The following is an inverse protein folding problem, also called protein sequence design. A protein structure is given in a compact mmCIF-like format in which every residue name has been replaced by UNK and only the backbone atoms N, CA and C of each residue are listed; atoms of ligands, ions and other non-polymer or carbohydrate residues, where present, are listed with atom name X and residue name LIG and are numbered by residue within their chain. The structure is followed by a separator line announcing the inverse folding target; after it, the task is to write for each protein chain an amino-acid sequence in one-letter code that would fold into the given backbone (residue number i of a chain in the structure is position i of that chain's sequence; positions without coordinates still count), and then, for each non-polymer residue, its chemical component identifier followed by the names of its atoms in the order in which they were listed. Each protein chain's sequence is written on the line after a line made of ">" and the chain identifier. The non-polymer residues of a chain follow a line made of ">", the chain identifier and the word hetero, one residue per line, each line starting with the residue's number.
data_IF_677935683637
#
_entry.id   IF_677935683637
#
_cell.length_a   1.000
_cell.length_b   1.000
_cell.length_c   1.000
_cell.angle_alpha   90.00
_cell.angle_beta   90.00
_cell.angle_gamma   90.00
#
_symmetry.space_group_name_H-M   'P 1'
#
loop_
_entity.id
_entity.type
_entity.pdbx_description
1 polymer ?
#
# COMPACT_ATOMS: atom_id res chain seq x y z
N UNK A 1 -26.82 -7.82 -4.16
CA UNK A 1 -26.71 -9.23 -3.17
C UNK A 1 -26.19 -8.61 -1.98
N UNK A 2 -27.08 -8.26 -0.86
CA UNK A 2 -26.33 -7.66 0.26
C UNK A 2 -26.10 -9.23 0.90
N UNK A 3 -24.42 -9.38 1.27
CA UNK A 3 -23.74 -10.46 1.98
C UNK A 3 -24.64 -10.51 3.28
N UNK A 4 -25.46 -11.08 3.63
CA UNK A 4 -25.90 -11.46 4.99
C UNK A 4 -25.28 -11.22 6.27
N UNK A 5 -25.33 -10.00 7.19
CA UNK A 5 -23.87 -9.95 8.35
C UNK A 5 -24.33 -11.19 9.05
N UNK A 6 -23.56 -12.12 8.46
CA UNK A 6 -22.67 -13.39 9.66
C UNK A 6 -22.10 -12.94 10.55
N UNK A 7 -22.66 -12.16 11.75
CA UNK A 7 -22.26 -12.17 12.48
C UNK A 7 -21.22 -12.83 13.32
N UNK A 8 -19.84 -12.82 13.05
CA UNK A 8 -18.52 -13.67 13.31
C UNK A 8 -17.76 -12.68 14.15
N UNK A 9 -18.13 -11.34 14.62
CA UNK A 9 -17.47 -10.59 15.46
C UNK A 9 -18.30 -10.02 16.68
N UNK A 10 -18.88 -10.78 17.29
CA UNK A 10 -19.17 -10.74 19.24
C UNK A 10 -18.19 -11.04 20.40
N UNK A 11 -16.99 -10.75 19.86
CA UNK A 11 -15.63 -10.90 20.29
C UNK A 11 -14.85 -9.58 21.28
N UNK A 12 -14.93 -9.47 22.39
CA UNK A 12 -13.70 -8.29 22.43
C UNK A 12 -12.39 -8.23 21.93
N UNK A 13 -11.53 -8.50 21.47
CA UNK A 13 -10.67 -9.04 20.76
C UNK A 13 -10.62 -9.47 19.20
N UNK A 14 -10.50 -8.94 17.89
CA UNK A 14 -10.49 -9.71 17.01
C UNK A 14 -9.17 -10.36 16.91
N UNK A 15 -8.19 -10.10 17.12
CA UNK A 15 -7.14 -10.13 16.86
C UNK A 15 -6.56 -12.14 16.91
N UNK A 16 -7.03 -12.98 17.70
CA UNK A 16 -6.62 -14.55 17.56
C UNK A 16 -7.42 -14.62 16.34
N UNK A 17 -8.74 -14.32 15.75
CA UNK A 17 -9.22 -14.76 14.69
C UNK A 17 -8.54 -14.30 13.56
N UNK A 18 -8.05 -12.94 13.29
CA UNK A 18 -7.04 -12.65 12.27
C UNK A 18 -5.84 -13.38 12.15
N UNK A 19 -5.30 -13.52 13.40
CA UNK A 19 -4.11 -14.39 13.26
C UNK A 19 -4.11 -15.45 12.84
N UNK A 20 -5.29 -16.53 13.16
CA UNK A 20 -5.60 -18.12 12.62
C UNK A 20 -5.94 -17.74 10.86
N UNK A 21 -6.10 -16.51 10.47
CA UNK A 21 -6.92 -16.22 8.81
C UNK A 21 -5.39 -15.95 8.34
N UNK A 22 -4.15 -15.61 9.03
CA UNK A 22 -3.16 -15.39 8.39
C UNK A 22 -2.34 -16.53 7.99
N UNK A 23 -2.58 -17.50 9.39
CA UNK A 23 -1.58 -18.29 9.31
C UNK A 23 -2.32 -19.83 8.30
N UNK A 24 -3.33 -19.96 8.53
CA UNK A 24 -4.27 -20.38 7.38
C UNK A 24 -3.63 -20.14 5.62
N UNK A 25 -3.75 -18.70 5.47
CA UNK A 25 -3.75 -18.06 4.25
C UNK A 25 -2.06 -18.96 3.78
N UNK A 26 -1.00 -18.37 4.99
CA UNK A 26 0.48 -18.89 5.05
C UNK A 26 0.74 -20.01 4.62
N UNK A 27 -0.09 -21.06 4.93
CA UNK A 27 -0.20 -22.79 4.87
C UNK A 27 -0.36 -23.12 3.35
N UNK A 28 -1.66 -22.43 2.90
CA UNK A 28 -1.88 -22.59 1.40
C UNK A 28 -0.73 -21.93 0.32
N UNK A 29 -0.06 -20.94 0.71
CA UNK A 29 0.47 -20.30 -0.14
C UNK A 29 2.28 -21.20 0.03
N UNK A 30 2.52 -20.92 0.92
CA UNK A 30 4.05 -21.86 1.25
C UNK A 30 4.29 -22.44 0.27
N UNK A 31 4.39 -23.65 -0.49
CA UNK A 31 4.54 -23.53 -1.75
C UNK A 31 4.81 -23.24 -2.53
N UNK A 32 4.07 -22.28 -2.94
CA UNK A 32 4.64 -21.23 -3.95
C UNK A 32 5.69 -20.37 -3.34
N UNK A 33 5.22 -19.90 -2.13
CA UNK A 33 6.43 -18.84 -2.01
C UNK A 33 7.92 -19.89 -2.02
N UNK A 34 7.91 -20.45 -1.27
CA UNK A 34 9.34 -21.98 -1.74
C UNK A 34 9.69 -21.84 -2.92
N UNK A 35 9.19 -21.92 -4.01
CA UNK A 35 9.49 -22.11 -5.64
C UNK A 35 9.34 -20.43 -5.74
N UNK A 36 9.19 -19.52 -5.39
CA UNK A 36 9.81 -18.17 -5.50
C UNK A 36 11.32 -17.75 -4.78
N UNK A 37 11.35 -18.24 -3.45
CA UNK A 37 12.76 -18.29 -3.65
C UNK A 37 13.74 -19.16 -4.19
N UNK A 38 13.14 -20.10 -4.62
CA UNK A 38 14.49 -20.95 -5.57
C UNK A 38 14.65 -20.11 -7.21
N UNK A 39 13.26 -19.14 -7.82
CA UNK A 39 13.58 -19.09 -8.73
C UNK A 39 14.30 -17.73 -8.82
N UNK A 40 14.31 -16.88 -7.71
CA UNK A 40 15.10 -15.40 -7.29
C UNK A 40 16.39 -16.19 -6.89
N UNK A 41 17.00 -17.29 -6.00
CA UNK A 41 18.11 -17.51 -6.57
C UNK A 41 18.89 -17.88 -7.19
N UNK A 42 18.07 -18.51 -8.41
CA UNK A 42 18.55 -18.99 -9.84
C UNK A 42 19.27 -17.48 -10.55
N UNK A 43 17.54 -16.29 -10.29
CA UNK A 43 17.73 -15.31 -11.40
C UNK A 43 19.22 -14.47 -10.71
N UNK A 44 19.82 -14.56 -9.43
CA UNK A 44 20.72 -13.89 -8.96
C UNK A 44 22.01 -14.66 -9.16
N UNK A 45 21.75 -16.26 -9.71
CA UNK A 45 23.26 -16.94 -9.40
C UNK A 45 23.60 -16.99 -8.86
N UNK A 46 23.02 -17.23 -7.43
CA UNK A 46 23.37 -17.41 -5.72
C UNK A 46 23.89 -19.06 -5.71
N UNK A 47 25.84 -19.03 -5.92
CA UNK A 47 26.20 -20.17 -5.80
C UNK A 47 26.71 -20.46 -4.65
N UNK A 48 26.45 -21.85 -4.34
CA UNK A 48 27.50 -22.40 -3.18
C UNK A 48 28.87 -22.56 -3.43
N UNK A 49 29.51 -22.95 -2.83
CA UNK A 49 31.19 -23.34 -3.08
C UNK A 49 31.06 -24.70 -3.70
N UNK A 50 30.18 -25.09 -3.67
CA UNK A 50 30.53 -26.95 -4.32
C UNK A 50 30.46 -25.78 -6.32
N UNK A 51 29.14 -25.36 -6.38
CA UNK A 51 28.73 -24.87 -7.39
C UNK A 51 29.26 -24.40 -8.14
N UNK A 52 30.10 -23.26 -7.57
CA UNK A 52 30.82 -21.93 -7.96
C UNK A 52 31.89 -22.70 -9.37
N UNK A 53 32.35 -24.31 -8.88
CA UNK A 53 33.57 -24.23 -9.84
C UNK A 53 32.66 -24.52 -11.95
N UNK A 54 31.60 -25.04 -11.49
CA UNK A 54 31.23 -25.08 -12.76
C UNK A 54 30.28 -23.96 -13.69
N UNK A 55 31.07 -24.06 -14.86
CA UNK A 55 30.75 -22.67 -15.97
C UNK A 55 29.30 -22.90 -15.90
N UNK A 56 28.12 -22.18 -16.11
CA UNK A 56 26.86 -22.19 -16.30
C UNK A 56 26.50 -21.12 -16.80
N UNK A 57 25.56 -20.77 -17.96
CA UNK A 57 25.06 -19.20 -18.60
C UNK A 57 23.49 -19.08 -18.06
N UNK A 58 23.67 -18.04 -17.28
CA UNK A 58 22.27 -17.73 -16.75
C UNK A 58 21.11 -17.20 -18.00
N UNK A 59 20.62 -17.77 -18.35
CA UNK A 59 19.50 -17.90 -19.25
C UNK A 59 18.42 -16.85 -18.86
N UNK A 60 18.15 -17.38 -17.67
CA UNK A 60 16.88 -17.13 -16.99
C UNK A 60 17.16 -15.44 -17.13
N UNK A 61 18.37 -14.68 -16.15
CA UNK A 61 18.23 -13.55 -16.16
C UNK A 61 18.85 -12.74 -17.10
N UNK A 62 19.12 -13.52 -18.58
CA UNK A 62 19.27 -12.25 -20.04
C UNK A 62 17.40 -12.65 -20.43
N UNK A 63 17.12 -13.66 -20.48
CA UNK A 63 15.59 -13.14 -20.88
C UNK A 63 14.72 -12.22 -19.84
N UNK A 64 15.12 -12.36 -18.52
CA UNK A 64 14.54 -11.26 -17.91
C UNK A 64 14.75 -9.92 -18.42
N UNK A 65 15.78 -9.49 -18.55
CA UNK A 65 16.79 -7.74 -18.96
C UNK A 65 16.03 -7.96 -20.31
N UNK A 66 15.79 -8.94 -21.38
CA UNK A 66 14.74 -8.48 -22.13
C UNK A 66 13.26 -8.36 -21.76
N UNK A 67 12.58 -8.99 -21.38
CA UNK A 67 11.39 -9.22 -20.83
C UNK A 67 10.71 -7.56 -20.08
N UNK A 68 11.55 -7.51 -19.18
CA UNK A 68 11.40 -6.30 -18.39
C UNK A 68 11.30 -5.17 -19.41
N UNK A 69 12.11 -4.63 -19.60
CA UNK A 69 11.99 -3.44 -20.85
C UNK A 69 10.78 -3.35 -21.95
N UNK A 70 10.84 -4.77 -22.64
CA UNK A 70 9.23 -4.94 -23.06
C UNK A 70 7.88 -4.77 -22.49
N UNK A 71 7.66 -5.13 -21.00
CA UNK A 71 6.38 -5.16 -20.35
C UNK A 71 6.35 -3.48 -19.69
N UNK A 72 8.10 -3.11 -19.41
CA UNK A 72 7.68 -1.50 -18.13
C UNK A 72 9.37 -1.02 -18.94
N UNK A 73 9.17 -0.27 -20.06
CA UNK A 73 10.31 0.05 -20.66
C UNK A 73 10.03 1.85 -20.44
N UNK A 74 9.04 2.54 -20.59
CA UNK A 74 8.66 3.96 -19.44
C UNK A 74 7.25 4.04 -19.01
N UNK A 75 7.61 5.02 -18.40
CA UNK A 75 6.36 5.29 -17.38
C UNK A 75 5.24 5.25 -17.86
N UNK A 76 3.96 4.96 -17.94
CA UNK A 76 2.76 4.99 -18.31
C UNK A 76 1.89 6.68 -18.32
N UNK A 77 1.55 6.69 -19.91
CA UNK A 77 0.90 8.33 -19.37
C UNK A 77 -0.95 7.79 -18.91
N UNK A 78 -1.38 8.16 -18.49
CA UNK A 78 -2.24 8.22 -17.84
C UNK A 78 -3.51 8.60 -19.19
N UNK A 79 -4.45 8.28 -19.85
CA UNK A 79 -5.50 8.47 -20.63
C UNK A 79 -7.25 8.28 -19.90
N UNK A 80 -7.63 9.52 -20.11
CA UNK A 80 -9.10 9.42 -19.62
C UNK A 80 -10.01 9.87 -20.70
N UNK A 81 -10.43 8.45 -21.48
CA UNK A 81 -11.98 9.10 -22.40
C UNK A 81 -13.24 8.78 -21.73
N UNK A 82 -14.18 9.65 -22.37
CA UNK A 82 -15.06 9.50 -21.79
C UNK A 82 -16.16 8.42 -22.54
N UNK A 83 -16.96 8.06 -21.66
CA UNK A 83 -17.32 6.79 -22.30
C UNK A 83 -18.40 7.00 -23.59
N UNK A 84 -19.11 8.13 -23.86
CA UNK A 84 -20.02 8.25 -24.97
C UNK A 84 -19.19 9.43 -25.67
N UNK A 85 -19.34 9.26 -26.38
CA UNK A 85 -18.98 10.65 -27.12
C UNK A 85 -19.48 11.45 -27.85
N UNK A 86 -20.78 11.87 -27.21
CA UNK A 86 -21.82 12.89 -27.45
C UNK A 86 -20.96 14.32 -27.52
N UNK A 87 -21.99 15.00 -28.44
CA UNK A 87 -21.02 16.40 -28.13
C UNK A 87 -21.08 17.02 -27.13
N UNK A 88 -21.17 17.03 -25.73
CA UNK A 88 -21.12 17.10 -24.27
C UNK A 88 -19.90 18.10 -23.78
N UNK A 89 -19.70 19.25 -24.01
CA UNK A 89 -18.52 20.24 -23.36
C UNK A 89 -18.21 20.10 -22.24
N UNK A 90 -19.53 19.70 -21.23
CA UNK A 90 -18.89 19.64 -19.52
C UNK A 90 -18.61 18.04 -19.44
N UNK A 91 -18.66 17.16 -20.38
CA UNK A 91 -17.87 15.54 -20.32
C UNK A 91 -16.87 15.91 -20.84
N UNK A 92 -16.39 16.49 -21.94
CA UNK A 92 -14.89 16.58 -22.09
C UNK A 92 -13.90 17.81 -21.20
N UNK A 93 -14.54 18.64 -20.71
CA UNK A 93 -13.90 19.58 -19.46
C UNK A 93 -13.37 18.80 -18.34
N UNK A 94 -14.54 17.83 -18.05
CA UNK A 94 -14.50 16.62 -16.89
C UNK A 94 -13.53 15.40 -17.39
N UNK A 95 -12.87 14.92 -18.03
CA UNK A 95 -12.24 14.09 -19.08
C UNK A 95 -11.08 14.46 -18.80
N UNK A 96 -10.70 15.84 -19.40
CA UNK A 96 -9.38 16.64 -19.85
C UNK A 96 -9.00 17.22 -18.32
N UNK A 97 -9.72 17.53 -17.19
CA UNK A 97 -9.51 17.78 -15.88
C UNK A 97 -9.19 16.37 -15.17
N UNK A 98 -9.32 15.70 -15.08
CA UNK A 98 -9.14 14.05 -14.50
C UNK A 98 -8.22 13.59 -15.25
N UNK A 99 -7.95 13.81 -16.36
CA UNK A 99 -6.53 13.24 -17.42
C UNK A 99 -5.51 13.78 -16.21
N UNK A 100 -5.31 15.64 -16.28
CA UNK A 100 -4.18 16.09 -15.77
C UNK A 100 -4.42 15.92 -14.43
N UNK A 101 -5.36 15.38 -13.67
CA UNK A 101 -5.01 15.17 -12.03
C UNK A 101 -4.06 13.94 -12.03
N UNK A 102 -4.73 12.32 -12.50
CA UNK A 102 -3.90 11.83 -12.99
C UNK A 102 -2.70 12.00 -13.47
N UNK A 103 -2.43 12.66 -14.32
CA UNK A 103 -0.68 12.66 -15.10
C UNK A 103 -0.18 13.39 -14.08
N UNK A 104 -0.78 14.25 -12.71
CA UNK A 104 -0.10 14.93 -11.85
C UNK A 104 0.60 13.79 -10.75
N UNK A 105 -0.22 13.07 -10.29
CA UNK A 105 -0.04 12.64 -9.59
C UNK A 105 1.15 11.19 -10.11
N UNK A 106 0.91 10.72 -11.51
CA UNK A 106 1.76 9.78 -11.56
C UNK A 106 3.32 10.54 -12.09
N UNK A 107 3.25 11.40 -12.58
CA UNK A 107 4.57 12.16 -13.30
C UNK A 107 5.55 13.29 -11.97
N UNK A 108 4.47 14.07 -11.04
CA UNK A 108 5.07 14.32 -10.27
C UNK A 108 6.05 13.81 -8.68
N UNK A 109 5.20 12.54 -8.81
CA UNK A 109 5.45 12.07 -7.73
C UNK A 109 6.55 10.69 -8.42
N UNK A 110 7.96 10.26 -7.52
CA UNK A 110 8.63 9.21 -8.16
C UNK A 110 8.09 8.25 -7.97
N UNK A 111 7.29 7.53 -6.67
CA UNK A 111 6.39 6.57 -5.97
C UNK A 111 5.89 5.67 -7.06
N UNK A 112 5.46 6.07 -8.26
CA UNK A 112 4.37 5.30 -9.55
C UNK A 112 5.67 4.65 -9.88
N UNK A 113 6.72 4.83 -10.68
CA UNK A 113 7.85 4.40 -11.21
C UNK A 113 8.47 3.54 -10.71
N UNK A 114 8.71 3.52 -9.80
CA UNK A 114 9.24 2.51 -8.53
C UNK A 114 9.01 1.64 -7.73
N UNK A 115 7.72 1.54 -7.89
CA UNK A 115 6.54 0.66 -7.23
C UNK A 115 6.43 -0.12 -8.25
N UNK A 116 6.34 0.21 -9.90
CA UNK A 116 5.71 -0.31 -11.19
C UNK A 116 6.78 -1.17 -11.87
N UNK A 117 8.34 -0.48 -11.22
CA UNK A 117 9.37 -1.49 -11.94
C UNK A 117 9.50 -2.79 -10.68
N UNK A 118 9.17 -2.39 -9.34
CA UNK A 118 9.19 -3.81 -8.14
C UNK A 118 7.88 -4.69 -8.88
N UNK A 119 6.72 -4.51 -9.01
CA UNK A 119 5.52 -5.11 -9.64
C UNK A 119 6.01 -5.57 -10.66
N UNK A 120 6.73 -4.96 -11.67
CA UNK A 120 6.92 -6.16 -12.58
C UNK A 120 7.97 -6.60 -12.88
N UNK A 121 9.32 -6.99 -11.59
CA UNK A 121 10.05 -7.42 -11.50
C UNK A 121 9.29 -9.07 -10.80
N UNK A 122 8.68 -8.38 -10.04
CA UNK A 122 7.95 -9.64 -9.29
C UNK A 122 7.10 -10.41 -10.25
N UNK A 123 6.25 -9.90 -11.25
CA UNK A 123 5.66 -10.29 -11.87
C UNK A 123 5.95 -11.64 -12.93
N UNK A 124 7.81 -11.03 -13.18
CA UNK A 124 8.38 -11.72 -14.07
C UNK A 124 9.04 -13.20 -13.55
N UNK A 125 9.44 -12.91 -11.67
CA UNK A 125 9.89 -13.78 -11.37
C UNK A 125 9.37 -15.10 -10.66
N UNK A 126 8.99 -14.45 -9.15
CA UNK A 126 7.92 -15.26 -8.55
C UNK A 126 6.25 -15.80 -9.18
N UNK A 127 6.22 -14.30 -10.13
CA UNK A 127 4.73 -14.54 -10.81
C UNK A 127 3.47 -14.05 -10.04
N UNK A 128 3.68 -12.98 -8.96
CA UNK A 128 2.83 -11.95 -8.22
C UNK A 128 3.45 -10.52 -8.32
N UNK A 129 3.60 -9.75 -8.79
CA UNK A 129 3.71 -8.15 -8.13
C UNK A 129 2.40 -7.83 -7.50
N UNK A 130 2.55 -6.71 -6.26
CA UNK A 130 1.44 -6.10 -5.80
C UNK A 130 2.06 -4.72 -5.65
N UNK A 131 1.06 -3.65 -6.28
CA UNK A 131 1.14 -2.42 -6.13
C UNK A 131 -0.11 -1.89 -4.91
N UNK A 132 0.22 -0.86 -4.06
CA UNK A 132 -0.38 -1.02 -3.16
C UNK A 132 -1.01 0.79 -2.73
N UNK A 133 -2.01 1.17 -3.23
CA UNK A 133 -2.49 2.56 -3.66
C UNK A 133 -3.10 3.19 -2.06
N UNK A 134 -2.57 4.21 -1.95
CA UNK A 134 -3.00 5.13 -0.23
C UNK A 134 -3.64 6.23 -0.64
N UNK A 135 -4.48 6.72 0.12
CA UNK A 135 -4.90 7.91 0.46
C UNK A 135 -4.45 8.78 1.63
N UNK A 136 -4.06 9.57 1.16
CA UNK A 136 -3.06 10.46 1.89
C UNK A 136 -3.97 12.14 2.25
N UNK A 137 -4.74 12.45 2.69
CA UNK A 137 -5.43 13.62 3.06
C UNK A 137 -4.27 14.98 3.91
N UNK A 138 -3.76 15.99 3.09
CA UNK A 138 -3.56 16.71 4.17
C UNK A 138 -5.27 17.78 4.71
N UNK A 139 -5.00 17.82 5.73
CA UNK A 139 -6.62 18.27 6.40
C UNK A 139 -5.97 19.58 6.86
N UNK A 140 -6.51 20.63 7.08
CA UNK A 140 -5.98 22.25 7.52
C UNK A 140 -7.23 22.60 8.19
N UNK A 141 -7.60 22.68 9.40
CA UNK A 141 -8.01 23.47 10.01
C UNK A 141 -8.15 24.43 10.14
N UNK A 142 -9.03 25.85 9.20
CA UNK A 142 -9.51 27.17 8.86
C UNK A 142 -9.91 27.56 10.56
N UNK A 143 -9.42 28.50 10.95
CA UNK A 143 -9.84 29.66 11.65
C UNK A 143 -11.39 30.27 11.10
N UNK A 144 -12.61 30.58 11.40
CA UNK A 144 -13.09 31.29 10.70
C UNK A 144 -12.24 32.90 10.90
N UNK A 145 -12.16 33.12 9.76
CA UNK A 145 -11.61 34.95 9.92
C UNK A 145 -12.95 35.85 10.40
N UNK A 146 -12.99 35.69 11.52
CA UNK A 146 -13.75 36.78 12.25
C UNK A 146 -13.94 38.68 11.08
N UNK A 147 -14.94 38.12 9.92
CA UNK A 147 -15.15 39.08 9.21
C UNK A 147 -14.86 40.75 10.18
N UNK A 148 -14.08 41.86 10.39
CA UNK A 148 -14.41 42.87 11.21
C UNK A 148 -15.03 43.63 9.93
N UNK A 149 -16.78 43.98 10.87
CA UNK A 149 -17.39 44.68 10.73
C UNK A 149 -17.33 45.48 9.54
N UNK A 150 -17.81 45.56 8.21
CA UNK A 150 -17.38 46.31 7.59
C UNK A 150 -19.31 46.71 7.38
N UNK A 151 -19.52 47.87 8.07
CA UNK A 151 -20.63 48.41 7.36
C UNK A 151 -21.26 49.05 9.17
N UNK A 152 -21.33 50.05 10.15
CA UNK A 152 -21.81 50.85 10.41
C UNK A 152 -23.74 51.40 10.16
N UNK A 153 -24.18 50.89 10.56
CA UNK A 153 -25.85 51.14 10.61
C UNK A 153 -26.27 51.16 11.92
N UNK A 154 -26.46 52.23 12.40
CA UNK A 154 -27.29 52.62 13.82
C UNK A 154 -28.78 52.28 13.34
N UNK A 155 -29.31 51.62 13.88
CA UNK A 155 -31.07 51.57 14.34
C UNK A 155 -31.27 51.07 15.45
N UNK A 156 -32.05 51.84 16.30
CA UNK A 156 -31.85 50.94 17.89
C UNK A 156 -33.19 50.14 17.97
N UNK A 157 -32.67 48.99 17.45
CA UNK A 157 -33.82 47.98 18.20
C UNK A 157 -33.35 46.47 18.37
N UNK A 158 -33.41 46.35 19.52
CA UNK A 158 -33.11 44.91 19.87
C UNK A 158 -31.57 44.11 19.29
N UNK A 159 -30.26 44.34 19.92
CA UNK A 159 -28.92 43.78 19.21
C UNK A 159 -29.43 42.52 20.12
N UNK A 160 -29.85 41.60 19.29
CA UNK A 160 -29.77 39.82 19.28
C UNK A 160 -28.26 40.03 19.01
N UNK A 161 -27.18 39.48 19.70
CA UNK A 161 -25.74 39.09 19.64
C UNK A 161 -26.38 37.75 19.38
N UNK A 162 -25.99 37.30 18.08
CA UNK A 162 -26.03 35.94 18.15
C UNK A 162 -24.24 35.35 18.27
N UNK A 163 -23.96 34.38 18.92
CA UNK A 163 -22.95 34.45 19.32
C UNK A 163 -23.03 32.94 18.61
N UNK A 164 -22.70 32.57 17.17
CA UNK A 164 -22.11 31.95 16.34
C UNK A 164 -20.75 31.16 16.21
N UNK A 165 -20.82 30.65 17.82
CA UNK A 165 -19.40 29.90 17.70
C UNK A 165 -19.33 28.89 16.08
N UNK A 166 -18.89 29.48 15.07
CA UNK A 166 -18.68 28.47 13.77
C UNK A 166 -18.32 27.52 14.23
N UNK A 167 -17.89 26.13 13.88
CA UNK A 167 -16.99 25.37 14.59
C UNK A 167 -15.58 24.95 13.18
N UNK A 168 -14.76 25.11 13.65
CA UNK A 168 -13.49 25.18 12.58
C UNK A 168 -13.80 23.80 11.71
N UNK A 169 -13.92 24.20 10.44
CA UNK A 169 -14.52 23.64 9.13
C UNK A 169 -13.25 22.72 9.16
N UNK A 170 -12.95 21.98 8.97
CA UNK A 170 -12.07 20.73 8.53
C UNK A 170 -11.89 21.20 7.02
N UNK A 171 -10.82 21.57 6.37
CA UNK A 171 -10.81 21.72 4.32
C UNK A 171 -9.62 20.58 4.29
N UNK A 172 -9.98 19.58 3.24
CA UNK A 172 -8.86 19.15 2.22
C UNK A 172 -8.33 19.76 1.67
N UNK A 173 -7.01 20.42 2.20
CA UNK A 173 -5.88 21.25 1.28
C UNK A 173 -5.17 20.94 0.14
N UNK A 174 -4.90 19.47 0.31
CA UNK A 174 -4.62 18.65 -1.01
C UNK A 174 -4.42 16.92 -0.52
N UNK A 175 -5.21 16.20 -1.67
CA UNK A 175 -5.28 14.74 -1.16
C UNK A 175 -4.10 13.82 -2.06
N UNK A 176 -2.91 13.50 -1.76
CA UNK A 176 -2.48 12.45 -2.63
C UNK A 176 -2.82 10.82 -2.45
N UNK A 177 -2.52 10.49 -3.68
CA UNK A 177 -2.44 8.70 -3.60
C UNK A 177 -1.28 8.19 -3.48
N UNK A 178 -0.31 7.76 -3.22
CA UNK A 178 0.93 7.04 -3.10
C UNK A 178 0.93 5.58 -3.40
N UNK A 179 1.41 5.36 -4.29
CA UNK A 179 1.46 3.64 -4.64
C UNK A 179 3.03 3.44 -4.19
N UNK A 180 2.42 2.41 -3.32
CA UNK A 180 3.85 1.86 -2.34
C UNK A 180 3.81 0.03 -3.16
N UNK A 181 5.03 -0.10 -3.60
CA UNK A 181 5.37 -1.46 -3.67
C UNK A 181 5.85 -2.41 -2.49
N UNK A 182 4.42 -3.54 -2.77
CA UNK A 182 5.18 -4.59 -1.66
C UNK A 182 5.85 -5.82 -1.96
N UNK A 183 6.64 -6.13 -1.79
CA UNK A 183 7.62 -7.18 -1.58
C UNK A 183 6.43 -8.27 -1.49
N UNK A 184 7.00 -9.64 -2.93
CA UNK A 184 5.93 -10.69 -3.20
C UNK A 184 5.01 -11.65 -2.20
N UNK A 185 6.34 -11.66 -0.94
CA UNK A 185 6.11 -12.53 0.02
C UNK A 185 5.50 -11.64 1.52
N UNK A 186 5.77 -10.53 1.43
CA UNK A 186 4.57 -9.77 2.48
C UNK A 186 2.88 -9.38 1.46
N UNK A 187 2.46 -9.40 0.87
CA UNK A 187 1.38 -9.74 0.06
C UNK A 187 0.62 -10.64 0.68
N UNK A 188 -0.54 -11.02 1.22
CA UNK A 188 -1.12 -11.78 1.03
C UNK A 188 -2.72 -11.82 1.25
N UNK A 189 -3.58 -13.11 1.09
CA UNK A 189 -4.83 -12.52 1.09
C UNK A 189 -5.86 -13.95 1.14
N UNK A 190 -7.24 -13.74 1.22
CA UNK A 190 -7.66 -14.88 1.40
C UNK A 190 -7.93 -16.30 0.47
N UNK A 191 -7.27 -17.23 0.75
CA UNK A 191 -7.42 -17.93 0.01
C UNK A 191 -8.51 -18.29 -1.08
N UNK A 192 -8.51 -18.41 -2.13
CA UNK A 192 -9.27 -18.18 -3.16
C UNK A 192 -9.53 -18.42 -4.88
N UNK A 193 -10.55 -19.22 -5.63
CA UNK A 193 -10.06 -19.50 -6.82
C UNK A 193 -10.20 -18.25 -7.63
N UNK A 194 -10.91 -17.51 -7.48
CA UNK A 194 -10.82 -15.91 -8.35
C UNK A 194 -10.80 -15.00 -7.28
N UNK A 195 -10.50 -13.29 -7.96
CA UNK A 195 -10.15 -12.80 -7.10
C UNK A 195 -11.39 -11.76 -6.20
N UNK A 196 -13.03 -12.27 -7.60
CA UNK A 196 -13.87 -11.67 -6.65
C UNK A 196 -14.02 -12.47 -5.11
N UNK A 197 -13.90 -13.71 -5.16
CA UNK A 197 -13.81 -14.84 -4.08
C UNK A 197 -12.94 -14.03 -2.77
N UNK A 198 -12.05 -13.15 -3.48
CA UNK A 198 -11.27 -12.64 -2.09
C UNK A 198 -11.73 -11.59 -1.02
N UNK A 199 -12.01 -11.87 0.11
CA UNK A 199 -12.46 -11.29 1.04
C UNK A 199 -12.04 -10.23 1.99
N UNK A 200 -10.55 -10.66 1.97
CA UNK A 200 -9.56 -9.76 2.65
C UNK A 200 -8.41 -10.38 2.22
N UNK A 201 -7.37 -8.77 2.05
CA UNK A 201 -6.01 -9.00 1.40
C UNK A 201 -5.44 -7.97 3.07
N UNK A 202 -3.87 -8.33 3.15
CA UNK A 202 -3.38 -7.75 3.80
C UNK A 202 -1.89 -7.70 3.05
N UNK A 203 -1.23 -6.61 4.09
CA UNK A 203 0.59 -6.47 3.72
C UNK A 203 1.41 -6.77 4.59
N UNK A 204 2.04 -7.01 5.01
CA UNK A 204 3.04 -7.00 5.86
C UNK A 204 3.76 -5.50 5.95
N UNK A 205 3.98 -4.94 6.98
CA UNK A 205 4.91 -3.67 7.56
C UNK A 205 6.13 -4.22 8.93
N UNK A 206 6.80 -3.73 8.21
CA UNK A 206 8.50 -3.57 9.34
C UNK A 206 8.43 -2.45 9.50
N UNK A 207 8.22 -2.63 11.40
CA UNK A 207 8.50 -1.34 12.02
C UNK A 207 9.52 -1.44 13.15
N UNK A 208 10.10 -0.81 13.54
CA UNK A 208 11.02 -0.78 14.64
C UNK A 208 9.83 -0.24 15.82
N UNK A 209 10.42 -0.72 17.43
CA UNK A 209 10.04 -0.31 18.44
C UNK A 209 9.46 1.59 18.58
N UNK A 210 10.22 1.75 18.29
CA UNK A 210 9.67 3.25 17.82
C UNK A 210 8.59 4.15 17.17
N UNK A 211 8.84 3.43 15.78
CA UNK A 211 7.40 3.44 14.91
C UNK A 211 6.61 2.98 15.57
N UNK A 212 6.38 1.66 16.19
CA UNK A 212 5.27 0.82 16.87
C UNK A 212 4.73 1.73 17.73
N UNK A 213 5.68 1.89 18.72
CA UNK A 213 4.88 2.97 20.11
C UNK A 213 4.59 4.23 19.62
N UNK A 214 5.05 4.60 18.31
CA UNK A 214 4.24 5.84 17.64
C UNK A 214 3.23 6.00 16.78
N UNK A 215 2.67 4.67 16.45
CA UNK A 215 1.97 4.60 15.93
C UNK A 215 0.84 3.48 16.63
N UNK A 216 0.89 2.92 17.79
CA UNK A 216 0.24 1.74 18.48
C UNK A 216 -0.01 2.43 19.82
N UNK A 217 0.76 3.05 20.31
CA UNK A 217 0.94 3.32 21.79
C UNK A 217 1.67 2.14 22.40
N UNK A 218 1.20 2.40 23.99
CA UNK A 218 1.50 1.30 25.08
C UNK A 218 1.75 -0.05 24.38
N UNK A 219 0.43 -0.63 23.52
CA UNK A 219 0.27 -1.95 23.65
C UNK A 219 1.58 -2.84 22.43
N UNK A 220 2.67 -1.67 21.72
CA UNK A 220 3.17 -2.40 20.96
C UNK A 220 4.51 -2.24 21.85
N UNK A 221 4.73 -2.47 23.12
CA UNK A 221 6.00 -2.52 23.63
C UNK A 221 5.99 -4.29 24.28
N UNK A 222 5.21 -4.75 24.28
CA UNK A 222 5.36 -6.19 24.32
C UNK A 222 5.16 -7.27 22.83
N UNK A 223 5.03 -6.02 21.58
CA UNK A 223 5.64 -6.91 20.30
C UNK A 223 6.76 -7.79 20.18
N UNK A 224 7.14 -8.56 19.85
CA UNK A 224 8.04 -9.37 19.23
C UNK A 224 8.70 -8.73 17.97
N UNK A 225 10.00 -8.16 18.14
CA UNK A 225 10.72 -7.82 17.03
C UNK A 225 11.46 -9.10 17.05
N UNK A 226 11.44 -9.21 15.05
CA UNK A 226 11.74 -10.15 14.37
C UNK A 226 13.33 -9.91 14.35
N UNK A 227 14.61 -11.18 14.62
CA UNK A 227 15.59 -10.60 14.33
C UNK A 227 16.34 -11.14 12.81
N UNK A 228 15.61 -12.01 12.28
CA UNK A 228 15.36 -12.59 10.90
C UNK A 228 15.19 -11.32 9.62
N UNK A 229 15.87 -10.77 9.58
CA UNK A 229 16.14 -9.77 8.10
C UNK A 229 15.73 -10.89 7.24
N UNK A 230 14.44 -11.18 6.64
CA UNK A 230 13.85 -11.72 5.44
C UNK A 230 14.59 -11.13 4.18
N UNK A 231 15.05 -9.94 4.49
CA UNK A 231 16.46 -9.25 3.41
C UNK A 231 17.26 -10.52 3.52
N UNK A 232 17.40 -11.34 2.55
CA UNK A 232 18.81 -11.66 1.37
C UNK A 232 19.93 -11.23 2.19
N UNK A 233 20.81 -11.66 3.15
CA UNK A 233 22.04 -12.35 2.94
C UNK A 233 22.44 -12.75 4.21
N UNK A 234 22.21 -14.41 4.50
CA UNK A 234 22.83 -14.50 5.97
C UNK A 234 22.92 -16.02 5.87
N UNK A 235 24.11 -15.85 4.58
CA UNK A 235 24.65 -17.11 4.53
C UNK A 235 26.07 -17.28 5.40
N UNK A 236 26.75 -15.93 6.10
CA UNK A 236 27.42 -16.23 7.12
C UNK A 236 27.23 -15.41 8.78
N UNK A 237 26.68 -16.44 9.58
CA UNK A 237 26.90 -15.91 10.62
C UNK A 237 27.55 -14.89 11.67
N UNK A 238 28.82 -14.85 11.34
CA UNK A 238 30.16 -13.75 11.47
C UNK A 238 29.99 -12.36 11.07
N UNK A 239 29.14 -12.51 10.02
CA UNK A 239 28.91 -10.57 9.21
C UNK A 239 27.42 -10.33 9.55
N UNK A 240 26.18 -11.60 9.94
CA UNK A 240 25.18 -10.96 10.03
C UNK A 240 24.87 -10.07 11.77
N UNK A 241 26.22 -10.06 12.49
CA UNK A 241 25.97 -9.58 13.86
C UNK A 241 26.29 -8.28 13.47
N UNK A 242 26.26 -7.29 12.16
CA UNK A 242 25.98 -5.90 11.93
C UNK A 242 24.77 -5.01 12.10
N UNK A 243 24.01 -5.10 13.38
CA UNK A 243 23.40 -3.91 13.36
C UNK A 243 22.29 -3.53 12.60
N UNK A 244 20.97 -4.60 11.71
CA UNK A 244 20.25 -4.16 11.34
C UNK A 244 19.42 -3.93 12.81
N UNK A 245 18.33 -3.08 13.19
CA UNK A 245 17.69 -2.71 13.84
C UNK A 245 16.35 -3.89 13.89
N UNK A 246 16.20 -4.37 14.81
CA UNK A 246 15.50 -5.80 15.20
C UNK A 246 13.80 -5.25 14.30
N UNK A 247 12.74 -5.58 13.69
CA UNK A 247 11.92 -4.54 13.18
C UNK A 247 10.45 -6.26 13.69
N UNK A 248 9.68 -5.22 13.94
CA UNK A 248 8.11 -6.07 14.37
C UNK A 248 7.23 -6.26 13.05
N UNK A 249 7.02 -7.85 12.61
CA UNK A 249 6.41 -8.18 10.92
C UNK A 249 4.96 -7.67 11.65
N UNK A 250 4.18 -6.79 11.10
CA UNK A 250 2.92 -6.26 11.49
C UNK A 250 2.00 -6.43 10.18
N UNK A 251 0.84 -6.91 10.18
CA UNK A 251 -0.09 -7.43 9.05
C UNK A 251 -0.73 -5.96 9.09
N UNK A 252 -1.27 -5.23 8.19
CA UNK A 252 -2.49 -4.12 7.40
C UNK A 252 -2.93 -5.48 6.94
N UNK A 253 -4.43 -5.23 7.41
CA UNK A 253 -5.56 -6.24 6.91
C UNK A 253 -6.99 -5.07 6.49
N UNK A 254 -7.17 -5.24 4.88
CA UNK A 254 -8.37 -5.00 4.83
C UNK A 254 -9.21 -6.01 4.63
N UNK A 255 -10.57 -5.98 4.92
CA UNK A 255 -11.87 -7.25 5.06
C UNK A 255 -13.24 -5.85 3.95
N UNK A 256 -13.20 -6.87 3.30
CA UNK A 256 -13.96 -6.43 2.21
C UNK A 256 -15.23 -6.43 2.54
N UNK A 257 -15.59 -7.42 3.90
CA UNK A 257 -17.03 -7.65 4.19
C UNK A 257 -17.27 -6.83 5.50
N UNK A 258 -16.71 -6.20 5.57
CA UNK A 258 -16.97 -5.15 7.14
C UNK A 258 -16.32 -3.36 6.20
N UNK A 259 -15.43 -3.73 5.51
CA UNK A 259 -15.07 -2.44 4.70
C UNK A 259 -14.12 -1.60 5.74
N UNK A 260 -13.45 -2.42 6.41
CA UNK A 260 -12.31 -2.21 7.43
C UNK A 260 -11.34 -2.37 7.06
N UNK A 261 -10.16 -1.55 7.49
CA UNK A 261 -8.69 -1.84 7.67
C UNK A 261 -8.34 -1.98 9.35
#
# INVERSE_FOLDING_TARGET
>A
MAYEEMGAYEGDDPGPYWHDQIEAAQKVFEKWEKRGHKIIKRYRDERDAVEMPRVRYNILWSNIQVLFPALYGRQAKPEVSRRYMDQDPVGRLASTMLERVMEYETLQFGDFDQAMRGVVEDRLLPGRGTAWIRYEPVIVNEQPEIGEAAGMMEEPGEAQIYNSQEEPTERIDAAHSPIDYVYWTDFLHSPARTWDEVWWVSRAVYMTKDEGIERFGDVFKNVGLDSSNTDMDAKNPMTAKNTYDKKAKVFEIWNKRTGKV
#
